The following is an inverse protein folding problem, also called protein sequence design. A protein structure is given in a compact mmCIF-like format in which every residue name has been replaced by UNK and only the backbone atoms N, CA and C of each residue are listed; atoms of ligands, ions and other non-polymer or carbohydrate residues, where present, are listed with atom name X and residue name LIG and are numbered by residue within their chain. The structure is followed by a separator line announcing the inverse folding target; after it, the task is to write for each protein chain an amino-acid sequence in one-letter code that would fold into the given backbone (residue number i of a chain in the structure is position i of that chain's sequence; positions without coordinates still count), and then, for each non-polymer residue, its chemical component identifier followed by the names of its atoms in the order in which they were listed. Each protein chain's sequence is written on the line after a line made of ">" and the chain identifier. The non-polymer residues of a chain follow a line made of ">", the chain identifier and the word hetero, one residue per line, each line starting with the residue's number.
data_IF_682211103272
#
_entry.id   IF_682211103272
#
_cell.length_a   1.000
_cell.length_b   1.000
_cell.length_c   1.000
_cell.angle_alpha   90.00
_cell.angle_beta   90.00
_cell.angle_gamma   90.00
#
_symmetry.space_group_name_H-M   'P 1'
#
loop_
_entity.id
_entity.type
_entity.pdbx_description
1 polymer ?
#
# COMPACT_ATOMS: atom_id res chain seq x y z
N UNK A 1 -11.13 28.15 4.08
CA UNK A 1 -9.99 27.31 3.93
C UNK A 1 -10.45 26.24 4.67
N UNK A 2 -10.78 24.94 3.96
CA UNK A 2 -10.98 23.19 4.37
C UNK A 2 -10.12 23.15 4.59
N UNK A 3 -9.72 22.64 6.06
CA UNK A 3 -8.59 22.23 6.81
C UNK A 3 -8.76 20.47 6.32
N UNK A 4 -7.53 19.68 5.73
CA UNK A 4 -7.86 18.61 5.39
C UNK A 4 -7.91 17.32 6.97
N UNK A 5 -9.34 17.11 6.47
CA UNK A 5 -10.00 15.99 6.97
C UNK A 5 -9.40 14.74 7.45
N UNK A 6 -8.58 14.63 6.40
CA UNK A 6 -8.11 12.78 6.42
C UNK A 6 -6.32 13.01 6.94
N UNK A 7 -5.86 13.93 7.37
CA UNK A 7 -4.77 13.87 8.49
C UNK A 7 -5.10 13.21 9.20
N UNK A 8 -5.27 11.79 9.62
CA UNK A 8 -5.36 10.74 10.56
C UNK A 8 -3.89 10.71 11.56
N UNK A 9 -3.50 11.92 11.21
CA UNK A 9 -1.90 11.68 11.59
C UNK A 9 -0.83 11.02 11.40
N UNK A 10 -1.44 10.43 10.18
CA UNK A 10 -1.02 8.83 9.62
C UNK A 10 0.20 9.22 8.58
N UNK A 11 0.40 10.42 7.83
CA UNK A 11 1.39 10.85 6.99
C UNK A 11 2.29 12.11 7.23
N UNK A 12 1.56 13.77 8.10
CA UNK A 12 2.02 14.22 8.72
C UNK A 12 3.24 14.13 9.69
N UNK A 13 4.03 14.27 10.07
CA UNK A 13 5.51 13.85 10.65
C UNK A 13 4.72 15.20 12.26
N UNK A 14 3.93 16.06 11.79
CA UNK A 14 3.99 17.34 12.74
C UNK A 14 2.56 17.50 13.40
N UNK A 15 1.96 16.45 13.37
CA UNK A 15 0.49 16.32 14.11
C UNK A 15 0.37 14.91 15.00
N UNK A 16 0.75 14.38 15.90
CA UNK A 16 0.99 13.62 17.13
C UNK A 16 -0.12 13.65 17.90
N UNK A 17 -1.10 13.52 18.03
CA UNK A 17 -2.77 13.61 18.95
C UNK A 17 -1.54 12.35 20.19
N UNK A 18 -0.96 11.31 19.78
CA UNK A 18 -0.50 10.34 20.44
C UNK A 18 0.64 9.72 20.16
N UNK A 19 1.96 9.55 20.69
CA UNK A 19 3.41 9.01 20.47
C UNK A 19 3.14 7.11 20.08
N UNK A 20 3.04 7.07 18.42
CA UNK A 20 3.03 5.94 18.08
C UNK A 20 4.76 5.92 17.46
N UNK A 21 5.32 4.44 18.01
CA UNK A 21 6.32 4.23 16.85
C UNK A 21 6.16 3.83 15.73
N UNK A 22 7.16 4.44 14.53
CA UNK A 22 7.17 4.23 13.47
C UNK A 22 8.16 3.27 13.18
N UNK A 23 7.94 2.59 12.53
CA UNK A 23 9.00 1.67 11.81
C UNK A 23 9.01 1.62 9.98
N UNK A 24 9.88 1.92 9.49
CA UNK A 24 10.37 1.69 8.18
C UNK A 24 10.08 -0.03 7.82
N UNK A 25 9.64 -0.39 6.90
CA UNK A 25 9.91 -2.01 6.85
C UNK A 25 10.43 -2.19 5.91
N UNK A 26 10.14 -1.14 4.45
CA UNK A 26 11.04 -1.67 3.15
C UNK A 26 10.06 -0.07 2.35
N UNK A 27 11.16 0.02 1.12
CA UNK A 27 11.40 1.48 0.32
C UNK A 27 11.88 0.59 -1.01
N UNK A 28 10.83 1.16 -1.77
CA UNK A 28 11.35 0.92 -3.10
C UNK A 28 11.04 1.55 -3.62
N UNK A 29 11.75 2.50 -4.84
CA UNK A 29 12.17 3.34 -5.51
C UNK A 29 11.15 3.74 -6.79
N UNK A 30 10.74 2.64 -7.82
CA UNK A 30 9.88 2.55 -8.57
C UNK A 30 9.41 1.19 -8.65
N UNK A 31 7.64 1.67 -9.15
CA UNK A 31 6.64 0.60 -8.27
C UNK A 31 5.59 0.36 -9.95
N UNK A 32 4.98 -0.22 -10.15
CA UNK A 32 4.21 0.33 -11.07
C UNK A 32 2.67 -0.38 -11.09
N UNK A 33 1.52 0.90 -11.71
CA UNK A 33 0.48 1.22 -10.92
C UNK A 33 -0.42 0.21 -12.10
N UNK A 34 -1.40 -0.26 -11.98
CA UNK A 34 -2.09 -0.79 -13.29
C UNK A 34 -3.66 -0.77 -12.97
N UNK A 35 -4.68 0.19 -14.02
CA UNK A 35 -6.10 0.13 -13.87
C UNK A 35 -6.50 -1.81 -14.08
N UNK A 36 -7.17 -2.00 -13.62
CA UNK A 36 -7.78 -3.47 -13.36
C UNK A 36 -9.01 -3.66 -14.64
N UNK A 37 -9.24 -4.90 -15.12
CA UNK A 37 -10.35 -4.68 -15.71
C UNK A 37 -11.26 -4.62 -15.34
N UNK A 38 -12.54 -4.45 -16.00
CA UNK A 38 -13.92 -4.32 -15.45
C UNK A 38 -14.28 -5.51 -15.17
N UNK A 39 -15.21 -5.81 -13.97
CA UNK A 39 -15.04 -7.33 -13.42
C UNK A 39 -14.60 -8.15 -12.70
N UNK A 40 -12.87 -7.83 -13.10
CA UNK A 40 -12.23 -8.36 -12.15
C UNK A 40 -12.75 -8.82 -10.43
N UNK A 41 -12.89 -9.76 -10.16
CA UNK A 41 -12.42 -10.70 -9.01
C UNK A 41 -11.61 -11.31 -8.57
N UNK A 42 -11.25 -11.69 -7.07
CA UNK A 42 -10.57 -12.37 -6.78
C UNK A 42 -11.30 -14.16 -7.15
N UNK A 43 -10.13 -15.24 -7.29
CA UNK A 43 -8.74 -14.81 -7.19
C UNK A 43 -8.29 -14.37 -8.22
N UNK A 44 -7.00 -12.95 -8.27
CA UNK A 44 -6.73 -12.30 -9.57
C UNK A 44 -5.99 -12.62 -10.52
N UNK A 45 -5.78 -12.50 -11.68
CA UNK A 45 -4.66 -12.54 -12.53
C UNK A 45 -4.32 -11.36 -13.27
N UNK A 46 -3.13 -11.23 -13.37
CA UNK A 46 -2.33 -10.01 -14.65
C UNK A 46 -2.59 -9.95 -15.99
N UNK A 47 -2.99 -11.36 -16.43
CA UNK A 47 -3.30 -11.76 -17.57
C UNK A 47 -4.42 -10.79 -18.06
N UNK A 48 -4.35 -9.40 -18.87
CA UNK A 48 -5.24 -8.80 -19.40
C UNK A 48 -4.88 -7.42 -18.75
N UNK A 49 -4.04 -7.63 -17.84
CA UNK A 49 -3.77 -5.88 -17.76
C UNK A 49 -2.74 -5.27 -18.41
N UNK A 50 -3.00 -3.93 -18.93
CA UNK A 50 -1.84 -3.06 -19.80
C UNK A 50 -0.64 -2.79 -19.20
N UNK A 51 0.16 -4.26 -19.12
CA UNK A 51 1.23 -4.48 -18.52
C UNK A 51 2.58 -3.67 -19.16
N UNK A 52 2.43 -3.14 -20.62
CA UNK A 52 3.10 -2.06 -21.31
C UNK A 52 2.75 -0.63 -20.86
N UNK A 53 1.38 -0.18 -20.34
CA UNK A 53 1.31 1.18 -20.24
C UNK A 53 0.62 0.94 -19.70
N UNK A 54 1.96 1.29 -17.89
CA UNK A 54 1.38 1.54 -16.24
C UNK A 54 0.39 2.59 -16.38
N UNK A 55 -1.07 2.40 -15.37
CA UNK A 55 -1.36 3.63 -15.28
C UNK A 55 -0.57 4.52 -13.90
N UNK A 56 0.33 4.76 -13.76
CA UNK A 56 1.29 5.78 -12.94
C UNK A 56 2.94 4.74 -12.38
N UNK A 57 3.25 5.25 -12.84
CA UNK A 57 4.84 4.99 -12.07
C UNK A 57 5.21 5.88 -10.89
N UNK A 58 5.29 4.89 -9.66
CA UNK A 58 5.13 5.33 -8.39
C UNK A 58 6.42 4.97 -7.50
N UNK A 59 6.83 5.49 -6.42
CA UNK A 59 7.69 5.09 -5.59
C UNK A 59 6.23 4.56 -4.61
N UNK A 60 6.55 3.66 -3.77
CA UNK A 60 6.53 2.99 -2.41
C UNK A 60 7.30 2.83 -1.26
N UNK A 61 6.57 3.26 -0.19
CA UNK A 61 7.22 2.61 1.10
C UNK A 61 5.69 1.99 1.96
N UNK A 62 6.37 1.57 2.71
CA UNK A 62 6.00 0.55 3.75
C UNK A 62 6.56 0.68 5.21
N UNK A 63 5.38 0.86 6.49
CA UNK A 63 5.92 1.45 7.33
C UNK A 63 4.71 1.30 8.21
N UNK A 64 5.60 0.88 9.26
CA UNK A 64 4.29 0.58 10.48
C UNK A 64 4.52 1.65 11.51
N UNK A 65 2.93 1.54 12.05
CA UNK A 65 2.60 2.71 12.82
C UNK A 65 2.10 1.98 13.85
N UNK A 66 2.60 1.68 14.72
CA UNK A 66 1.68 0.62 16.35
C UNK A 66 1.42 -0.75 15.61
N UNK A 67 -0.03 -0.50 15.47
CA UNK A 67 -0.75 -1.73 15.30
C UNK A 67 -0.92 -1.40 13.81
N UNK A 68 -0.99 -0.76 12.88
CA UNK A 68 -1.21 -0.22 11.39
C UNK A 68 -0.08 -0.54 10.53
N UNK A 69 -0.25 -1.19 8.95
CA UNK A 69 0.86 -0.94 8.07
C UNK A 69 0.15 -0.34 7.28
N UNK A 70 1.24 0.75 6.86
CA UNK A 70 0.86 1.51 5.70
C UNK A 70 1.67 1.59 4.28
N UNK A 71 0.89 1.17 3.19
CA UNK A 71 1.48 1.08 1.92
C UNK A 71 0.94 2.48 1.35
N UNK A 72 2.12 3.01 1.64
CA UNK A 72 2.23 4.94 0.60
C UNK A 72 3.06 4.71 -0.30
N UNK A 73 1.87 5.17 -1.59
CA UNK A 73 2.30 5.36 -3.11
C UNK A 73 2.53 7.36 -3.26
N UNK A 74 3.90 7.09 -3.89
CA UNK A 74 4.29 8.67 -4.14
C UNK A 74 4.57 8.92 -5.31
N UNK A 75 4.27 9.91 -6.07
CA UNK A 75 4.85 10.10 -7.32
C UNK A 75 5.53 11.65 -6.86
N UNK A 76 6.88 11.86 -8.41
CA UNK A 76 7.11 12.88 -8.78
C UNK A 76 6.22 13.92 -9.63
N UNK A 77 5.79 14.83 -9.17
CA UNK A 77 5.47 15.86 -10.39
C UNK A 77 6.51 16.78 -10.92
N UNK A 78 6.47 16.73 -11.72
CA UNK A 78 7.71 17.38 -12.66
C UNK A 78 9.05 16.79 -13.61
N UNK A 79 9.38 17.72 -14.26
CA UNK A 79 11.28 17.22 -15.07
C UNK A 79 12.01 16.62 -13.76
N UNK A 80 12.74 16.25 -14.33
CA UNK A 80 14.05 15.40 -13.75
C UNK A 80 15.07 16.33 -12.88
N UNK A 81 15.01 17.80 -13.34
CA UNK A 81 15.78 18.91 -13.10
C UNK A 81 15.85 19.83 -11.52
N UNK A 82 14.08 19.78 -11.62
CA UNK A 82 14.08 20.54 -10.25
C UNK A 82 13.82 19.16 -9.37
N UNK A 83 14.30 19.52 -7.61
CA UNK A 83 13.64 18.65 -6.78
C UNK A 83 12.20 18.59 -6.95
N UNK A 84 11.49 17.62 -7.35
CA UNK A 84 10.41 17.59 -7.63
C UNK A 84 9.67 17.46 -6.57
N UNK A 85 9.15 17.67 -6.12
CA UNK A 85 7.79 17.29 -4.92
C UNK A 85 7.46 16.28 -5.34
N UNK A 86 7.41 15.57 -4.11
CA UNK A 86 6.84 13.69 -4.01
C UNK A 86 5.13 14.52 -3.35
N UNK A 87 4.20 13.84 -4.43
CA UNK A 87 2.73 13.71 -3.91
C UNK A 87 2.59 12.49 -3.58
N UNK A 88 1.46 11.93 -2.90
CA UNK A 88 0.66 11.70 -2.58
C UNK A 88 -0.17 10.85 -3.93
N UNK A 89 0.25 9.59 -3.91
CA UNK A 89 -0.89 8.70 -5.27
C UNK A 89 -1.93 8.42 -4.63
N UNK A 90 -1.60 7.48 -3.99
CA UNK A 90 -2.66 6.41 -3.13
C UNK A 90 -1.76 5.90 -1.53
N UNK A 91 -2.86 5.59 -0.84
CA UNK A 91 -2.80 5.03 0.62
C UNK A 91 -3.48 3.85 0.46
N UNK A 92 -3.04 2.79 1.38
CA UNK A 92 -3.27 1.45 1.60
C UNK A 92 -3.12 1.42 3.13
N UNK A 93 -3.97 1.75 4.07
CA UNK A 93 -3.69 1.31 5.34
C UNK A 93 -4.81 -0.06 5.68
N UNK A 94 -3.53 -0.91 6.39
CA UNK A 94 -4.00 -1.75 6.85
C UNK A 94 -4.00 -2.14 8.09
N UNK A 95 -4.96 -2.42 8.66
CA UNK A 95 -4.76 -2.90 10.08
C UNK A 95 -6.34 -3.90 10.40
N UNK A 96 -5.03 -5.00 10.66
CA UNK A 96 -5.67 -6.48 10.75
C UNK A 96 -6.24 -6.79 12.50
N UNK A 97 -5.87 -5.85 13.17
CA UNK A 97 -6.23 -6.26 14.77
C UNK A 97 -7.71 -5.38 14.88
N UNK A 98 -8.17 -4.03 14.84
CA UNK A 98 -8.78 -3.46 15.26
C UNK A 98 -9.95 -3.83 14.65
N UNK A 99 -10.04 -4.31 13.90
CA UNK A 99 -11.21 -4.97 12.80
C UNK A 99 -12.18 -5.79 13.27
N UNK A 100 -13.76 -5.61 12.93
CA UNK A 100 -14.53 -6.27 13.34
C UNK A 100 -14.98 -7.84 12.60
N UNK A 101 -14.76 -7.30 10.67
CA UNK A 101 -14.27 -8.01 9.50
C UNK A 101 -13.53 -9.40 9.92
N UNK A 102 -14.13 -10.56 10.06
CA UNK A 102 -13.07 -11.61 9.96
C UNK A 102 -12.37 -11.47 8.80
N UNK A 103 -12.95 -11.13 7.55
CA UNK A 103 -12.54 -11.03 5.96
C UNK A 103 -11.41 -10.02 6.06
N UNK A 104 -11.58 -8.78 6.94
CA UNK A 104 -10.26 -7.36 7.17
C UNK A 104 -9.47 -7.51 8.17
N UNK A 105 -9.25 -9.02 9.06
CA UNK A 105 -8.41 -9.43 9.74
C UNK A 105 -7.08 -10.25 9.10
N UNK A 106 -7.30 -10.01 7.33
CA UNK A 106 -6.39 -11.26 6.74
C UNK A 106 -5.56 -9.87 6.15
N UNK A 107 -4.03 -10.04 6.27
CA UNK A 107 -3.49 -9.32 4.89
C UNK A 107 -3.84 -9.44 3.25
N UNK A 108 -4.15 -10.37 3.73
CA UNK A 108 -4.94 -11.22 1.25
C UNK A 108 -6.08 -10.09 1.81
N UNK A 109 -6.74 -9.53 2.26
CA UNK A 109 -7.95 -8.77 2.00
C UNK A 109 -7.48 -7.32 1.08
N UNK A 110 -6.09 -6.86 2.26
CA UNK A 110 -6.11 -5.44 1.42
C UNK A 110 -4.85 -5.75 0.44
N UNK A 111 -4.21 -6.64 0.49
CA UNK A 111 -2.97 -7.57 -0.64
C UNK A 111 -3.29 -8.47 -0.78
N UNK A 112 -3.30 -8.57 -2.36
CA UNK A 112 -3.62 -10.18 -3.12
C UNK A 112 -2.45 -10.79 -4.11
N UNK A 113 -1.68 -11.37 -3.91
CA UNK A 113 -1.10 -11.94 -5.11
C UNK A 113 -1.68 -11.84 -6.64
N UNK A 114 -1.28 -11.88 -7.28
CA UNK A 114 -1.99 -12.79 -8.88
C UNK A 114 -1.87 -14.11 -8.87
N UNK A 115 -2.48 -15.09 -9.59
CA UNK A 115 -2.06 -16.36 -9.29
C UNK A 115 -1.20 -16.41 -10.65
N UNK A 116 -0.94 -15.82 -11.86
CA UNK A 116 0.11 -15.92 -12.79
C UNK A 116 1.47 -15.18 -12.91
N UNK A 117 1.67 -14.78 -12.02
CA UNK A 117 3.24 -13.86 -11.62
C UNK A 117 3.57 -13.63 -10.37
N UNK A 118 4.46 -14.19 -9.85
CA UNK A 118 5.05 -13.40 -8.80
C UNK A 118 5.25 -11.85 -8.68
N UNK A 119 5.47 -10.91 -9.80
CA UNK A 119 5.94 -9.84 -9.75
C UNK A 119 4.94 -8.94 -9.22
N UNK A 120 3.14 -9.78 -9.36
CA UNK A 120 2.07 -8.31 -9.80
C UNK A 120 1.31 -8.84 -8.40
N UNK A 121 0.52 -7.90 -7.79
CA UNK A 121 -0.37 -7.72 -6.98
C UNK A 121 -2.00 -6.98 -7.12
N UNK A 122 -2.66 -7.47 -6.16
CA UNK A 122 -3.91 -6.37 -5.85
C UNK A 122 -3.51 -5.52 -5.18
N UNK A 123 -4.05 -3.89 -5.01
CA UNK A 123 -3.90 -3.34 -3.60
C UNK A 123 -5.15 -2.92 -3.49
N UNK A 124 -5.93 -2.91 -2.07
CA UNK A 124 -7.16 -2.29 -2.21
C UNK A 124 -6.91 -0.73 -1.30
N UNK A 125 -6.68 0.52 -2.31
CA UNK A 125 -6.07 1.78 -1.95
C UNK A 125 -7.46 2.76 -2.00
N UNK A 126 -7.25 3.61 -0.70
CA UNK A 126 -8.33 5.02 -0.78
C UNK A 126 -7.73 5.85 -1.51
N UNK A 127 -9.21 6.87 -1.82
CA UNK A 127 -9.16 7.95 -2.92
C UNK A 127 -9.06 8.93 -1.24
N UNK A 128 -8.22 10.02 -1.61
CA UNK A 128 -7.76 11.17 -0.67
C UNK A 128 -9.23 11.80 -0.86
N UNK A 129 -9.96 12.25 -2.15
CA UNK A 129 -11.13 13.13 -2.27
C UNK A 129 -12.73 12.44 -1.85
N UNK A 130 -12.70 11.32 -1.31
CA UNK A 130 -14.18 10.27 -1.59
C UNK A 130 -14.36 9.30 -0.22
N UNK A 131 -13.07 8.83 0.00
CA UNK A 131 -13.14 7.70 1.01
C UNK A 131 -13.35 6.34 0.47
N UNK A 132 -13.54 6.67 -1.21
CA UNK A 132 -13.72 5.26 -1.57
C UNK A 132 -12.71 4.35 -1.89
N UNK A 133 -12.90 3.20 -1.44
CA UNK A 133 -12.09 2.22 -1.63
C UNK A 133 -11.86 1.90 -3.50
N UNK A 134 -10.41 1.27 -3.92
CA UNK A 134 -10.76 1.36 -5.06
C UNK A 134 -9.41 -0.03 -5.30
N UNK A 135 -9.57 -1.15 -5.71
CA UNK A 135 -8.61 -1.95 -6.49
C UNK A 135 -7.71 -1.60 -7.52
N UNK A 136 -6.24 -1.57 -6.99
CA UNK A 136 -5.08 -1.42 -7.91
C UNK A 136 -4.46 -2.37 -8.42
N UNK A 137 -3.66 -2.51 -9.64
CA UNK A 137 -2.83 -3.73 -9.82
C UNK A 137 -1.61 -3.00 -9.30
N UNK A 138 -0.63 -3.50 -8.94
CA UNK A 138 0.58 -3.31 -8.37
C UNK A 138 1.79 -4.40 -8.85
N UNK A 139 2.72 -3.89 -9.41
CA UNK A 139 4.03 -4.49 -10.18
C UNK A 139 5.15 -3.82 -9.88
N UNK A 140 6.04 -4.80 -9.34
CA UNK A 140 7.10 -4.70 -9.48
C UNK A 140 8.00 -4.60 -10.70
N UNK A 141 9.32 -3.95 -10.73
CA UNK A 141 10.59 -4.37 -12.18
C UNK A 141 10.97 -5.83 -11.85
N UNK A 142 11.32 -6.06 -10.27
CA UNK A 142 12.00 -7.74 -10.82
C UNK A 142 11.20 -8.41 -9.63
N UNK A 143 11.61 -9.85 -9.40
CA UNK A 143 11.00 -10.65 -8.73
C UNK A 143 11.55 -10.40 -7.67
N UNK A 144 12.62 -10.24 -7.15
CA UNK A 144 13.27 -9.68 -6.19
C UNK A 144 13.05 -8.54 -5.37
N UNK A 145 12.65 -7.41 -5.74
CA UNK A 145 11.82 -6.39 -5.09
C UNK A 145 10.35 -6.67 -4.78
N UNK A 146 9.74 -7.62 -5.64
CA UNK A 146 8.34 -8.27 -5.58
C UNK A 146 8.49 -9.21 -4.12
N UNK A 147 9.45 -9.65 -3.94
CA UNK A 147 9.90 -10.91 -2.84
C UNK A 147 9.88 -10.12 -1.01
N UNK A 148 10.89 -9.23 -1.94
CA UNK A 148 10.86 -8.23 -0.32
C UNK A 148 9.59 -7.44 0.00
N UNK A 149 8.71 -6.97 -0.78
CA UNK A 149 7.26 -6.38 -0.45
C UNK A 149 6.55 -7.56 0.43
N UNK A 150 6.67 -8.90 -0.20
CA UNK A 150 5.61 -10.10 0.52
C UNK A 150 6.52 -10.38 1.78
N UNK A 151 7.64 -9.86 2.15
CA UNK A 151 8.94 -10.64 3.39
C UNK A 151 8.03 -9.31 4.47
N UNK A 152 8.42 -8.16 3.93
CA UNK A 152 7.88 -7.23 4.44
C UNK A 152 6.14 -7.33 5.50
N UNK A 153 5.30 -7.49 4.47
CA UNK A 153 3.95 -7.98 4.34
C UNK A 153 3.63 -9.09 5.77
N UNK A 154 4.66 -10.26 5.03
CA UNK A 154 4.90 -11.23 6.20
C UNK A 154 5.07 -10.59 7.76
N UNK A 155 6.35 -10.40 7.36
CA UNK A 155 7.20 -9.90 8.78
C UNK A 155 6.42 -8.73 9.83
N UNK A 156 5.23 -7.88 9.28
CA UNK A 156 4.00 -7.62 9.99
C UNK A 156 3.06 -8.65 10.75
N UNK A 157 2.47 -9.13 9.64
CA UNK A 157 1.83 -10.26 10.04
C UNK A 157 2.20 -10.93 11.05
N UNK A 158 3.83 -11.62 11.48
CA UNK A 158 4.25 -12.51 11.91
C UNK A 158 4.65 -11.46 13.47
N UNK A 159 4.75 -10.02 13.44
CA UNK A 159 4.80 -9.24 14.27
C UNK A 159 3.78 -9.25 15.22
N UNK A 160 2.59 -8.98 14.60
CA UNK A 160 1.64 -8.04 15.30
C UNK A 160 0.97 -9.64 16.10
N UNK A 161 0.70 -10.75 15.37
CA UNK A 161 0.79 -12.25 15.95
C UNK A 161 1.46 -12.36 16.68
N UNK A 162 2.82 -12.12 17.48
CA UNK A 162 3.61 -12.51 18.33
C UNK A 162 3.21 -11.26 19.32
N UNK A 163 3.17 -10.18 19.19
CA UNK A 163 2.58 -9.22 20.36
C UNK A 163 1.41 -9.49 20.53
N UNK A 164 -0.01 -9.89 20.18
CA UNK A 164 -0.82 -9.69 21.22
C UNK A 164 -0.83 -11.85 21.30
N UNK A 165 -0.50 -12.57 20.93
CA UNK A 165 -0.28 -13.76 21.66
C UNK A 165 1.02 -13.70 23.26
N UNK A 166 1.28 -12.67 23.15
CA UNK A 166 1.95 -12.84 24.42
C UNK A 166 1.32 -11.44 25.30
N UNK A 167 0.02 -10.60 24.92
CA UNK A 167 -0.77 -9.50 26.08
C UNK A 167 -1.40 -10.83 26.94
#
# INVERSE_FOLDING_TARGET
>A
MAGDQFNLGLLDDDDYKVSVLRTRLLGIAECFMYRLPRGSKSPFRADGWPLTKPLQCVSLRVERRGDVLLLIFTFTHGDAGSRGQQKLFALCPIDIVNQTDNEKKKVDHFVEAVLDSTRYFVVRVKDEKADREALIGLGFRDREEAGDFRAALAKYEQDIKKEYANR
#
